data_IF_856168631855
#
_entry.id   IF_856168631855
#
_cell.length_a   1.000
_cell.length_b   1.000
_cell.length_c   1.000
_cell.angle_alpha   90.00
_cell.angle_beta   90.00
_cell.angle_gamma   90.00
#
_symmetry.space_group_name_H-M   'P 1'
#
loop_
_entity.id
_entity.type
_entity.pdbx_description
1 polymer ?
#
# COMPACT_ATOMS: atom_id res chain seq x y z
N UNK A 1 -9.85 -10.94 -21.33
CA UNK A 1 -8.26 -12.03 -20.74
C UNK A 1 -9.18 -11.82 -19.08
N UNK A 2 -8.61 -12.69 -17.91
CA UNK A 2 -9.39 -12.45 -16.82
C UNK A 2 -7.44 -12.10 -16.11
N UNK A 3 -7.78 -10.94 -15.71
CA UNK A 3 -6.80 -10.18 -14.88
C UNK A 3 -6.38 -11.13 -13.13
N UNK A 4 -5.02 -11.24 -13.23
CA UNK A 4 -4.71 -12.50 -12.14
C UNK A 4 -5.67 -11.31 -10.74
N UNK A 5 -5.78 -11.97 -9.81
CA UNK A 5 -6.27 -11.75 -8.15
C UNK A 5 -5.50 -10.29 -8.11
N UNK A 6 -4.15 -10.58 -7.75
CA UNK A 6 -2.90 -9.47 -7.35
C UNK A 6 -3.31 -8.04 -8.24
N UNK A 7 -2.74 -8.54 -9.77
CA UNK A 7 -3.12 -7.52 -10.50
C UNK A 7 -4.45 -6.04 -10.24
N UNK A 8 -6.02 -7.34 -10.39
CA UNK A 8 -7.01 -6.72 -9.92
C UNK A 8 -7.26 -5.88 -8.83
N UNK A 9 -6.55 -6.81 -7.52
CA UNK A 9 -6.12 -5.86 -6.25
C UNK A 9 -5.51 -4.80 -6.32
N UNK A 10 -4.22 -4.32 -6.97
CA UNK A 10 -3.71 -3.04 -7.24
C UNK A 10 -4.02 -2.15 -8.02
N UNK A 11 -4.86 -2.54 -9.29
CA UNK A 11 -5.22 -1.76 -10.06
C UNK A 11 -6.46 -0.86 -9.48
N UNK A 12 -7.57 -1.81 -8.71
CA UNK A 12 -8.73 -1.18 -8.34
C UNK A 12 -8.11 -0.17 -7.12
N UNK A 13 -6.92 -0.42 -5.70
CA UNK A 13 -5.99 0.59 -5.52
C UNK A 13 -5.72 1.64 -5.85
N UNK A 14 -5.22 1.47 -7.53
CA UNK A 14 -4.80 3.04 -8.05
C UNK A 14 -5.56 3.71 -8.10
N UNK A 15 -7.10 3.06 -8.75
CA UNK A 15 -8.66 3.68 -8.94
C UNK A 15 -8.79 4.36 -7.39
N UNK A 16 -8.75 3.91 -6.65
CA UNK A 16 -9.02 4.23 -5.36
C UNK A 16 -8.06 5.52 -5.02
N UNK A 17 -7.23 4.97 -5.09
CA UNK A 17 -6.07 6.62 -4.56
C UNK A 17 -5.87 7.39 -5.49
N UNK A 18 -6.92 7.61 -6.69
CA UNK A 18 -7.21 8.32 -7.85
C UNK A 18 -8.04 8.97 -7.55
N UNK A 19 -9.65 8.98 -6.65
CA UNK A 19 -10.48 9.13 -6.45
C UNK A 19 -10.30 9.87 -5.29
N UNK A 20 -9.07 9.44 -4.38
CA UNK A 20 -9.15 10.29 -2.60
C UNK A 20 -7.86 12.02 -3.89
N UNK A 21 -7.31 11.58 -4.23
CA UNK A 21 -6.59 12.63 -5.33
C UNK A 21 -7.57 13.72 -5.40
N UNK A 22 -8.97 13.11 -6.13
CA UNK A 22 -9.98 13.99 -7.05
C UNK A 22 -10.70 14.52 -5.64
N UNK A 23 -10.64 13.93 -4.48
CA UNK A 23 -11.46 14.88 -3.34
C UNK A 23 -10.75 16.06 -2.63
N UNK A 24 -9.37 15.64 -3.08
CA UNK A 24 -8.64 16.44 -2.17
C UNK A 24 -8.47 18.31 -3.31
N UNK A 25 -8.77 17.26 -4.49
CA UNK A 25 -8.81 18.75 -5.65
C UNK A 25 -9.87 19.53 -5.28
N UNK A 26 -10.98 18.70 -4.86
CA UNK A 26 -12.40 19.19 -4.87
C UNK A 26 -12.54 20.04 -3.52
N UNK A 27 -11.91 19.51 -2.31
CA UNK A 27 -11.68 20.11 -1.11
C UNK A 27 -10.93 21.51 -1.46
N UNK A 28 -9.73 21.87 -2.31
CA UNK A 28 -9.24 23.13 -2.61
C UNK A 28 -10.10 24.27 -3.30
N UNK A 29 -10.62 23.21 -4.53
CA UNK A 29 -11.57 24.17 -5.24
C UNK A 29 -12.53 24.82 -4.43
N UNK A 30 -13.13 24.57 -3.28
CA UNK A 30 -14.13 24.98 -2.74
C UNK A 30 -13.62 25.78 -1.47
N UNK A 31 -12.82 26.08 -1.16
CA UNK A 31 -11.70 27.24 -0.65
C UNK A 31 -11.25 28.04 -1.09
N UNK A 32 -11.66 28.16 -2.84
CA UNK A 32 -10.78 29.23 -3.37
C UNK A 32 -9.02 29.24 -4.04
N UNK A 33 -8.90 28.33 -3.47
CA UNK A 33 -7.14 28.11 -3.31
C UNK A 33 -6.98 27.98 -4.86
N UNK A 34 -5.71 28.24 -5.17
CA UNK A 34 -4.86 28.48 -6.49
C UNK A 34 -4.65 27.01 -6.16
N UNK A 35 -5.05 26.43 -7.69
CA UNK A 35 -4.66 24.51 -7.56
C UNK A 35 -3.23 24.53 -8.34
N UNK A 36 -2.09 24.78 -7.78
CA UNK A 36 -1.07 24.04 -8.93
C UNK A 36 -1.02 22.67 -8.83
N UNK A 37 -1.31 21.84 -10.15
CA UNK A 37 -1.11 19.89 -10.11
C UNK A 37 0.22 20.06 -10.13
N UNK A 38 0.37 18.88 -9.47
CA UNK A 38 1.93 18.82 -8.96
C UNK A 38 2.34 17.52 -10.25
N UNK A 39 3.11 17.63 -10.61
CA UNK A 39 4.07 16.55 -11.88
C UNK A 39 3.89 15.66 -11.27
N UNK A 40 3.82 14.16 -11.63
CA UNK A 40 3.48 13.39 -10.94
C UNK A 40 4.67 12.34 -11.52
N UNK A 41 5.53 12.12 -10.95
CA UNK A 41 6.84 11.27 -11.62
C UNK A 41 6.44 9.87 -11.54
N UNK A 42 7.12 9.28 -12.15
CA UNK A 42 7.12 7.98 -12.48
C UNK A 42 7.93 7.18 -11.27
N UNK A 43 7.45 6.10 -10.58
CA UNK A 43 7.81 5.30 -9.53
C UNK A 43 9.37 4.82 -10.11
N UNK A 44 10.18 4.89 -9.56
CA UNK A 44 12.12 4.18 -9.95
C UNK A 44 11.41 3.32 -9.35
N UNK A 45 10.87 2.48 -9.96
CA UNK A 45 10.66 0.53 -9.76
C UNK A 45 10.20 0.12 -10.97
N UNK A 46 11.10 -0.33 -11.80
CA UNK A 46 11.06 -1.33 -13.51
C UNK A 46 10.43 -2.65 -13.07
N UNK A 47 10.70 -3.53 -12.07
CA UNK A 47 10.49 -4.70 -11.45
C UNK A 47 10.19 -4.72 -10.38
N UNK A 48 8.44 -5.08 -9.80
CA UNK A 48 8.20 -4.81 -8.49
C UNK A 48 8.93 -6.53 -7.92
N UNK A 49 9.38 -7.24 -8.24
CA UNK A 49 9.86 -8.62 -8.12
C UNK A 49 8.94 -9.49 -7.97
N UNK A 50 8.96 -10.01 -6.55
CA UNK A 50 7.92 -11.05 -6.09
C UNK A 50 6.59 -10.78 -5.22
N UNK A 51 5.45 -11.31 -5.52
CA UNK A 51 4.69 -10.70 -4.43
C UNK A 51 5.00 -10.38 -3.56
N UNK A 52 5.32 -10.73 -2.14
CA UNK A 52 5.93 -10.28 -0.77
C UNK A 52 6.57 -9.35 -1.02
N UNK A 53 7.39 -8.59 -2.11
CA UNK A 53 7.67 -7.67 -2.24
C UNK A 53 6.84 -6.21 -2.66
N UNK A 54 6.40 -7.14 -3.95
CA UNK A 54 5.33 -5.73 -3.75
C UNK A 54 4.29 -5.44 -2.62
N UNK A 55 3.87 -6.55 -1.96
CA UNK A 55 2.92 -6.21 -0.68
C UNK A 55 3.83 -5.38 0.84
N UNK A 56 5.22 -5.46 0.40
CA UNK A 56 6.40 -4.59 1.46
C UNK A 56 6.14 -3.25 1.00
N UNK A 57 6.23 -3.12 -0.31
CA UNK A 57 6.25 -1.67 -0.68
C UNK A 57 5.25 -1.40 -0.89
N UNK A 58 4.02 -1.98 -0.91
CA UNK A 58 2.52 -1.12 -0.97
C UNK A 58 2.90 -0.73 0.57
N UNK A 59 3.18 -1.60 1.67
CA UNK A 59 2.91 -1.01 2.91
C UNK A 59 3.60 -0.03 3.19
N UNK A 60 4.44 -0.03 2.76
CA UNK A 60 5.64 1.31 2.93
C UNK A 60 5.23 2.39 2.48
N UNK A 61 4.72 2.60 0.77
CA UNK A 61 3.85 3.94 0.54
C UNK A 61 2.99 4.14 1.41
N UNK A 62 2.00 3.20 1.90
CA UNK A 62 1.01 3.83 2.82
C UNK A 62 1.26 4.23 3.71
N UNK A 63 2.27 3.78 4.71
CA UNK A 63 2.76 4.82 5.67
C UNK A 63 3.72 6.01 5.41
N UNK A 64 3.92 6.43 4.27
CA UNK A 64 4.80 7.29 4.14
C UNK A 64 3.48 8.30 3.55
N UNK A 65 2.29 8.07 3.32
CA UNK A 65 1.17 8.40 2.74
C UNK A 65 0.37 8.93 3.89
N UNK A 66 0.31 7.90 5.21
CA UNK A 66 -0.41 8.39 6.23
C UNK A 66 0.92 9.24 7.09
N UNK A 67 1.93 9.25 7.06
CA UNK A 67 2.76 9.98 7.85
C UNK A 67 2.49 11.81 7.25
N UNK A 68 2.15 12.11 5.86
CA UNK A 68 1.88 13.17 5.10
C UNK A 68 1.18 13.84 5.41
N UNK A 69 -0.25 12.86 6.18
CA UNK A 69 -1.38 13.42 6.31
C UNK A 69 -1.42 13.87 7.10
N UNK A 70 -0.48 12.81 8.41
CA UNK A 70 -0.58 13.63 9.98
C UNK A 70 0.12 15.08 9.81
N UNK A 71 0.97 15.09 9.07
CA UNK A 71 1.56 15.88 9.51
C UNK A 71 0.80 17.26 8.68
N UNK A 72 -0.24 16.93 7.93
CA UNK A 72 -0.72 17.86 7.43
C UNK A 72 -2.16 18.55 8.24
N UNK A 73 -2.68 16.98 9.05
CA UNK A 73 -3.51 17.37 10.31
C UNK A 73 -2.61 18.14 11.35
N UNK A 74 -1.51 18.09 11.30
CA UNK A 74 -0.67 18.92 12.75
C UNK A 74 -0.63 20.28 12.14
N UNK A 75 -0.78 20.73 11.19
CA UNK A 75 -0.05 21.89 9.94
C UNK A 75 -1.77 22.46 10.82
N UNK A 76 -3.40 21.69 9.98
CA UNK A 76 -4.02 22.28 10.34
C UNK A 76 -4.23 22.42 11.94
N UNK A 77 -3.66 22.13 12.58
CA UNK A 77 -4.64 22.25 13.95
C UNK A 77 -3.55 23.45 14.86
N UNK A 78 -2.12 23.60 14.01
CA UNK A 78 -1.51 24.84 14.29
C UNK A 78 -2.48 26.09 13.57
N UNK A 79 -3.34 26.34 12.70
CA UNK A 79 -4.18 27.10 12.60
C UNK A 79 -5.75 27.08 12.60
N UNK A 80 -6.01 26.18 13.47
CA UNK A 80 -6.88 26.68 13.60
C UNK A 80 -8.33 25.89 12.90
N UNK A 81 -7.63 25.21 11.86
CA UNK A 81 -8.38 25.28 10.64
C UNK A 81 -9.37 23.51 10.93
N UNK A 82 -10.83 23.59 11.80
CA UNK A 82 -11.55 22.42 12.38
C UNK A 82 -12.08 21.95 10.77
N UNK A 83 -12.54 22.36 9.54
CA UNK A 83 -12.88 21.75 8.59
C UNK A 83 -11.62 20.90 8.10
N UNK A 84 -10.44 21.00 8.10
CA UNK A 84 -9.47 20.53 6.94
C UNK A 84 -8.92 19.06 8.11
N UNK A 85 -8.93 19.71 9.45
CA UNK A 85 -8.72 18.87 10.59
C UNK A 85 -9.78 17.26 10.16
N UNK A 86 -11.03 17.45 10.56
CA UNK A 86 -12.32 16.56 9.92
C UNK A 86 -12.08 15.79 8.49
N UNK A 87 -12.05 16.78 7.23
CA UNK A 87 -11.50 16.11 6.23
C UNK A 87 -10.41 15.40 6.06
N UNK A 88 -9.44 15.75 6.89
CA UNK A 88 -7.96 14.95 6.41
C UNK A 88 -8.24 14.01 7.58
N UNK A 89 -9.06 13.68 9.03
CA UNK A 89 -9.31 12.40 9.64
C UNK A 89 -9.81 11.16 8.65
N UNK A 90 -10.79 11.39 8.08
CA UNK A 90 -11.67 10.48 7.18
C UNK A 90 -10.31 10.09 6.98
N UNK A 91 -9.45 9.91 6.12
CA UNK A 91 -8.39 9.82 4.91
C UNK A 91 -7.53 9.15 6.07
N UNK A 92 -7.34 9.01 7.19
CA UNK A 92 -6.13 8.52 8.37
C UNK A 92 -6.85 7.71 8.78
N UNK A 93 -8.07 7.46 8.64
CA UNK A 93 -9.09 6.15 9.13
C UNK A 93 -8.91 5.15 8.26
N UNK A 94 -8.82 5.83 7.04
CA UNK A 94 -8.47 4.96 5.37
C UNK A 94 -7.63 4.22 5.21
N UNK A 95 -6.92 4.91 5.58
CA UNK A 95 -5.04 4.36 5.61
C UNK A 95 -4.75 3.41 6.47
N UNK A 96 -4.95 3.69 7.98
CA UNK A 96 -5.14 3.08 8.72
C UNK A 96 -5.49 1.43 8.38
N UNK A 97 -6.58 1.17 8.17
CA UNK A 97 -7.98 -0.05 7.91
C UNK A 97 -6.70 -0.66 6.70
N UNK A 98 -6.20 -0.02 5.14
CA UNK A 98 -5.19 -0.01 4.51
C UNK A 98 -3.84 -0.83 4.59
N UNK A 99 -3.14 -0.38 5.48
CA UNK A 99 -1.87 -0.45 6.03
C UNK A 99 -2.43 -1.89 6.79
N UNK A 100 -3.24 -2.04 8.03
CA UNK A 100 -3.50 -2.94 8.35
C UNK A 100 -3.97 -4.40 7.22
N UNK A 101 -4.92 -4.50 7.07
CA UNK A 101 -5.13 -5.13 5.61
C UNK A 101 -3.67 -5.55 4.56
N UNK A 102 -2.38 -4.80 4.29
CA UNK A 102 -1.56 -5.08 3.44
C UNK A 102 -0.51 -5.66 4.66
N UNK A 103 -0.54 -5.46 5.85
CA UNK A 103 -0.11 -6.12 6.89
C UNK A 103 -0.20 -7.53 7.18
N UNK A 104 -1.57 -7.46 7.15
CA UNK A 104 -2.38 -9.32 7.54
C UNK A 104 -1.20 -9.98 5.95
N UNK A 105 -1.86 -9.73 4.94
CA UNK A 105 -1.71 -10.51 3.83
C UNK A 105 -0.14 -10.68 3.18
N UNK A 106 0.78 -9.78 3.93
CA UNK A 106 2.08 -9.73 4.03
C UNK A 106 2.63 -10.77 4.91
N UNK A 107 2.21 -10.92 5.87
CA UNK A 107 2.46 -12.42 7.41
C UNK A 107 2.08 -13.31 6.13
N UNK A 108 0.36 -13.45 5.96
CA UNK A 108 -0.08 -14.63 5.56
C UNK A 108 0.69 -15.54 4.32
N UNK A 109 1.60 -14.37 3.89
CA UNK A 109 2.13 -14.63 2.28
C UNK A 109 3.46 -15.03 2.52
N UNK A 110 4.16 -14.99 3.21
CA UNK A 110 5.43 -15.01 4.14
C UNK A 110 5.68 -16.41 4.63
N UNK A 111 4.45 -16.55 5.56
CA UNK A 111 4.55 -17.69 6.67
C UNK A 111 4.16 -19.22 5.43
N UNK A 112 3.29 -18.82 4.18
CA UNK A 112 2.84 -19.79 3.46
C UNK A 112 4.21 -20.16 2.40
N UNK A 113 5.27 -19.19 2.31
CA UNK A 113 6.51 -19.49 1.58
C UNK A 113 7.32 -20.22 2.50
N UNK A 114 7.48 -19.72 3.72
CA UNK A 114 8.49 -20.88 4.48
C UNK A 114 8.06 -21.63 5.10
N UNK A 115 6.82 -22.54 4.81
CA UNK A 115 6.39 -23.47 4.93
C UNK A 115 6.48 -24.36 3.44
N UNK A 116 6.50 -23.53 2.75
CA UNK A 116 6.78 -24.48 0.78
C UNK A 116 8.27 -24.51 1.35
N UNK A 117 9.19 -23.65 1.66
CA UNK A 117 10.80 -23.94 1.53
C UNK A 117 10.76 -25.07 2.85
N UNK A 118 10.26 -25.20 3.98
CA UNK A 118 10.25 -26.21 4.43
C UNK A 118 10.32 -27.79 3.47
N UNK A 119 9.07 -27.73 3.10
CA UNK A 119 8.52 -28.78 2.24
C UNK A 119 9.60 -29.54 1.72
N UNK A 120 10.16 -28.51 0.59
CA UNK A 120 10.79 -28.98 -0.33
C UNK A 120 12.33 -29.80 0.35
N UNK A 121 13.23 -28.72 0.88
CA UNK A 121 14.28 -29.24 1.90
C UNK A 121 14.00 -30.93 2.56
N UNK A 122 13.28 -31.14 3.06
CA UNK A 122 12.77 -32.40 3.08
C UNK A 122 12.58 -33.55 2.39
N UNK A 123 12.11 -33.24 1.28
CA UNK A 123 11.80 -34.07 0.05
C UNK A 123 13.13 -34.42 -0.68
N UNK A 124 13.78 -33.44 -0.93
CA UNK A 124 15.30 -33.56 -1.18
C UNK A 124 16.30 -34.34 -0.31
N UNK A 125 15.73 -33.95 1.24
CA UNK A 125 17.15 -34.90 1.87
C UNK A 125 16.32 -36.35 2.06
N UNK A 126 15.33 -36.43 1.93
CA UNK A 126 14.31 -37.89 1.68
C UNK A 126 15.08 -38.56 0.26
N UNK A 127 15.18 -38.46 -0.83
CA UNK A 127 15.61 -39.06 -1.96
C UNK A 127 17.34 -38.92 -2.63
N UNK A 128 17.96 -37.70 -1.40
CA UNK A 128 19.14 -37.84 -1.89
C UNK A 128 19.61 -39.10 -0.78
N UNK A 129 18.93 -39.96 0.24
CA UNK A 129 19.65 -40.75 1.30
C UNK A 129 19.26 -42.15 0.45
N UNK A 130 18.39 -41.99 -1.14
CA UNK A 130 17.51 -43.41 -1.43
C UNK A 130 18.99 -43.91 -2.96
N UNK A 131 19.70 -43.29 -2.90
CA UNK A 131 20.33 -43.01 -4.44
C UNK A 131 21.71 -43.53 -4.19
N UNK A 132 22.22 -43.26 -2.53
CA UNK A 132 23.48 -43.83 -2.10
C UNK A 132 23.16 -45.49 -1.39
N UNK A 133 22.44 -46.00 -1.91
CA UNK A 133 22.38 -47.31 -1.36
C UNK A 133 21.98 -48.57 -2.33
#
# INVERSE_FOLDING_TARGET
MRMPPFAKFFSEQAELKREHAKQFLRYLRKREGIICLPVIKRPNIDNWGNGLQALKFAVQLENTLTNVLQDLKITATKDDETGLIDFVKEFIDKQTASIAFLEYHQKLLEESLQQKGLSEKSAESAETSVEET
#
